data_IF_013446886232
#
_entry.id   IF_013446886232
#
_cell.length_a   1.000
_cell.length_b   1.000
_cell.length_c   1.000
_cell.angle_alpha   90.00
_cell.angle_beta   90.00
_cell.angle_gamma   90.00
#
_symmetry.space_group_name_H-M   'P 1'
#
loop_
_entity.id
_entity.type
_entity.pdbx_description
1 polymer ?
#
# COMPACT_ATOMS: atom_id res chain seq x y z
N UNK A 1 -11.44 5.92 1.67
CA UNK A 1 -11.74 4.95 2.36
C UNK A 1 -11.08 4.99 3.79
N UNK A 2 -11.62 4.41 4.51
CA UNK A 2 -10.70 4.43 6.25
C UNK A 2 -10.61 3.21 6.46
N UNK A 3 -9.24 3.31 7.12
CA UNK A 3 -8.35 1.78 7.20
C UNK A 3 -8.97 1.57 8.82
N UNK A 4 -9.38 0.40 9.12
CA UNK A 4 -10.59 0.21 10.31
C UNK A 4 -10.00 -0.75 10.93
N UNK A 5 -9.10 -1.86 10.41
CA UNK A 5 -8.37 -2.60 11.16
C UNK A 5 -6.46 -2.46 11.03
N UNK A 6 -5.55 -3.56 11.18
CA UNK A 6 -4.59 -3.62 10.78
C UNK A 6 -5.02 -4.95 9.29
N UNK A 7 -3.86 -4.66 7.98
CA UNK A 7 -4.07 -4.93 7.02
C UNK A 7 -2.56 -5.33 6.00
N UNK A 8 -2.42 -6.44 5.53
CA UNK A 8 -1.26 -6.64 4.61
C UNK A 8 -1.21 -7.28 3.16
N UNK A 9 -0.67 -6.78 2.59
CA UNK A 9 -0.73 -7.25 1.29
C UNK A 9 0.52 -7.56 0.54
N UNK A 10 1.20 -8.67 -0.18
CA UNK A 10 2.27 -8.73 -1.14
C UNK A 10 3.55 -9.82 -0.34
N UNK A 11 4.77 -9.49 -0.98
CA UNK A 11 5.52 -10.48 -0.37
C UNK A 11 6.65 -9.91 -0.20
N UNK A 12 7.78 -10.64 0.40
CA UNK A 12 9.45 -10.32 1.10
C UNK A 12 10.18 -10.51 -0.41
N UNK A 13 9.62 -11.68 -1.64
CA UNK A 13 10.44 -11.73 -2.35
C UNK A 13 10.82 -10.75 -3.62
N UNK A 14 12.15 -11.03 -4.00
CA UNK A 14 12.44 -10.04 -5.15
C UNK A 14 11.59 -10.12 -6.37
N UNK A 15 11.10 -8.56 -6.72
CA UNK A 15 10.84 -7.61 -7.72
C UNK A 15 8.99 -7.15 -7.18
N UNK A 16 8.66 -7.67 -6.15
CA UNK A 16 7.57 -7.60 -5.61
C UNK A 16 7.78 -6.54 -3.81
N UNK A 17 6.64 -6.34 -3.13
CA UNK A 17 6.86 -5.77 -1.69
C UNK A 17 5.57 -6.15 -1.24
N UNK A 18 5.66 -5.60 0.61
CA UNK A 18 4.79 -6.05 1.40
C UNK A 18 4.37 -4.53 1.67
N UNK A 19 3.17 -4.37 1.75
CA UNK A 19 2.61 -3.51 2.35
C UNK A 19 1.50 -3.81 3.77
N UNK A 20 2.02 -3.15 4.45
CA UNK A 20 1.08 -3.37 5.99
C UNK A 20 0.70 -1.72 6.00
N UNK A 21 -0.91 -1.98 6.56
CA UNK A 21 -1.61 -0.92 6.61
C UNK A 21 -2.25 -1.07 8.12
N UNK A 22 -2.15 0.20 8.80
CA UNK A 22 -2.70 0.24 10.16
C UNK A 22 -3.63 1.29 10.42
N UNK A 23 -4.64 1.25 11.76
CA UNK A 23 -5.73 2.56 11.58
C UNK A 23 -4.57 3.33 12.29
N UNK A 24 -4.89 5.02 12.27
CA UNK A 24 -3.83 6.07 12.59
C UNK A 24 -4.64 7.06 12.99
N UNK A 25 -4.04 7.96 13.53
CA UNK A 25 -4.61 9.57 13.50
C UNK A 25 -3.78 10.77 12.78
N UNK A 26 -4.26 11.59 12.91
CA UNK A 26 -3.07 12.67 12.45
C UNK A 26 -2.65 13.20 10.88
N UNK A 27 -3.06 12.09 9.50
CA UNK A 27 -2.74 11.78 8.51
C UNK A 27 -2.05 10.77 8.26
N UNK A 28 -0.85 10.22 6.79
CA UNK A 28 -0.68 9.62 7.11
C UNK A 28 0.98 9.11 7.53
N UNK A 29 1.15 8.14 8.10
CA UNK A 29 2.34 8.01 8.44
C UNK A 29 3.10 6.83 7.73
N UNK A 30 4.18 7.24 6.80
CA UNK A 30 4.53 6.22 6.08
C UNK A 30 6.03 6.11 6.57
N UNK A 31 6.25 4.63 6.55
CA UNK A 31 7.63 3.88 6.75
C UNK A 31 8.01 2.94 5.61
N UNK A 32 8.60 3.48 4.84
CA UNK A 32 9.12 2.99 3.90
C UNK A 32 10.73 2.29 3.53
N UNK A 33 11.07 0.75 3.85
CA UNK A 33 12.46 0.32 2.95
C UNK A 33 12.19 -0.48 1.92
N UNK A 34 13.28 -0.02 1.19
CA UNK A 34 13.38 -0.08 -0.24
C UNK A 34 14.97 -0.77 -0.87
N UNK A 35 15.58 -1.77 -1.14
CA UNK A 35 16.39 -2.24 -1.94
C UNK A 35 16.95 -1.17 -2.44
N UNK A 36 16.45 -0.23 -3.23
CA UNK A 36 16.51 0.62 -4.39
C UNK A 36 16.33 2.16 -3.56
N UNK A 37 16.33 2.65 -2.23
CA UNK A 37 15.90 3.55 -1.73
C UNK A 37 16.25 4.72 -2.21
N UNK A 38 18.22 4.60 -2.40
CA UNK A 38 18.79 5.88 -3.23
C UNK A 38 17.97 6.34 -4.19
N UNK A 39 18.04 5.71 -4.97
CA UNK A 39 18.27 5.89 -6.59
C UNK A 39 16.35 6.41 -6.76
N UNK A 40 15.20 5.38 -6.62
CA UNK A 40 14.19 4.87 -6.32
C UNK A 40 13.10 5.51 -5.00
N UNK A 41 13.42 6.02 -4.91
CA UNK A 41 12.76 6.11 -3.06
C UNK A 41 11.88 7.34 -3.27
N UNK A 42 11.95 8.77 -3.72
CA UNK A 42 10.78 9.43 -4.05
C UNK A 42 9.71 9.38 -5.15
N UNK A 43 9.88 8.20 -5.83
CA UNK A 43 9.20 8.13 -6.69
C UNK A 43 8.07 6.84 -6.30
N UNK A 44 8.90 5.76 -5.77
CA UNK A 44 8.17 4.61 -4.97
C UNK A 44 7.33 5.99 -3.37
N UNK A 45 7.87 6.68 -3.25
CA UNK A 45 7.04 7.40 -1.96
C UNK A 45 5.47 8.28 -3.02
N UNK A 46 6.01 8.52 -4.36
CA UNK A 46 4.98 9.49 -4.89
C UNK A 46 3.65 8.52 -5.13
N UNK A 47 4.05 7.30 -5.96
CA UNK A 47 3.49 6.30 -6.29
C UNK A 47 2.17 5.56 -5.24
N UNK A 48 3.14 5.26 -3.95
CA UNK A 48 2.04 5.21 -2.78
C UNK A 48 1.03 6.27 -2.25
N UNK A 49 1.81 7.40 -2.19
CA UNK A 49 0.91 8.78 -1.83
C UNK A 49 -0.38 9.05 -2.92
N UNK A 50 0.05 8.99 -4.17
CA UNK A 50 -1.24 9.21 -5.17
C UNK A 50 -2.09 8.09 -5.06
N UNK A 51 -1.71 6.66 -5.19
CA UNK A 51 -2.91 5.79 -4.65
C UNK A 51 -3.17 5.90 -3.35
N UNK A 52 -2.67 6.38 -2.51
CA UNK A 52 -3.76 6.41 -1.26
C UNK A 52 -4.90 7.44 -1.44
N UNK A 53 -4.39 8.58 -2.30
CA UNK A 53 -5.00 9.98 -2.32
C UNK A 53 -6.49 9.58 -3.01
N UNK A 54 -6.15 8.97 -4.06
CA UNK A 54 -7.14 8.09 -4.89
C UNK A 54 -8.17 7.55 -4.17
N UNK A 55 -7.59 6.44 -3.39
CA UNK A 55 -8.58 5.76 -2.49
C UNK A 55 -8.99 6.56 -1.23
N UNK A 56 -8.98 8.10 -1.08
CA UNK A 56 -9.60 8.42 -0.03
C UNK A 56 -8.60 8.52 1.40
N UNK A 57 -7.81 7.67 1.69
CA UNK A 57 -7.45 7.26 2.80
C UNK A 57 -6.43 8.79 3.34
N UNK A 58 -7.25 9.03 4.38
CA UNK A 58 -6.79 10.29 5.14
C UNK A 58 -5.76 10.10 6.13
N UNK A 59 -5.89 9.02 7.07
CA UNK A 59 -4.79 8.23 8.27
C UNK A 59 -4.76 7.36 8.00
N UNK A 60 -3.63 7.10 8.95
CA UNK A 60 -2.90 5.66 9.16
C UNK A 60 -1.90 5.28 8.51
N UNK A 61 -0.86 4.03 9.43
CA UNK A 61 0.17 3.72 9.22
C UNK A 61 0.48 3.06 8.65
N UNK A 62 1.76 3.47 7.25
CA UNK A 62 1.52 2.49 5.84
C UNK A 62 3.19 2.43 6.20
N UNK A 63 3.53 1.05 6.36
CA UNK A 63 4.92 0.40 6.36
C UNK A 63 4.79 -0.16 4.91
N UNK A 64 5.99 -0.26 4.03
CA UNK A 64 6.20 -1.11 3.21
C UNK A 64 7.82 -1.24 2.79
N UNK A 65 7.82 -2.40 2.66
CA UNK A 65 8.99 -2.92 2.24
C UNK A 65 9.12 -3.30 0.68
N UNK A 66 10.14 -2.96 0.23
CA UNK A 66 10.13 -3.15 -1.09
C UNK A 66 11.38 -3.56 -1.71
N UNK A 67 11.34 -4.97 -2.25
CA UNK A 67 12.09 -5.85 -3.54
C UNK A 67 12.28 -5.38 -4.62
N UNK A 68 12.44 -4.38 -5.01
CA UNK A 68 12.29 -3.89 -6.63
C UNK A 68 11.16 -3.83 -7.61
N UNK A 69 9.88 -3.94 -6.42
CA UNK A 69 9.00 -3.68 -7.43
C UNK A 69 8.69 -2.74 -8.38
N UNK A 70 7.93 -2.99 -9.73
CA UNK A 70 7.19 -2.05 -10.22
C UNK A 70 6.45 -0.94 -9.65
N UNK A 71 5.85 0.24 -10.30
CA UNK A 71 5.15 0.87 -9.74
C UNK A 71 3.55 0.50 -9.88
N UNK A 72 3.63 -0.12 -10.96
CA UNK A 72 2.32 -1.06 -11.26
C UNK A 72 1.95 -2.29 -10.05
N UNK A 73 2.83 -2.85 -9.52
CA UNK A 73 3.19 -3.79 -8.24
C UNK A 73 2.64 -3.34 -6.77
N UNK A 74 3.53 -1.90 -6.61
CA UNK A 74 3.32 -1.36 -5.41
C UNK A 74 2.08 -0.54 -5.24
N UNK A 75 2.00 0.04 -6.32
CA UNK A 75 -0.10 0.63 -6.47
C UNK A 75 -1.13 -1.03 -6.15
N UNK A 76 -0.50 -1.64 -6.83
CA UNK A 76 -1.77 -2.68 -6.73
C UNK A 76 -1.46 -3.63 -5.73
N UNK A 77 -0.39 -3.67 -4.61
CA UNK A 77 -0.22 -3.99 -3.35
C UNK A 77 -0.92 -3.13 -2.60
N UNK A 78 -0.41 -1.89 -2.36
CA UNK A 78 -1.36 -0.60 -1.25
C UNK A 78 -2.94 -0.84 -1.86
N UNK A 79 -3.45 -0.89 -2.64
CA UNK A 79 -4.58 -0.91 -2.94
C UNK A 79 -5.46 -2.33 -1.81
N UNK A 80 -4.53 -3.51 -2.41
CA UNK A 80 -5.19 -4.66 -1.86
C UNK A 80 -4.97 -4.43 -0.42
N UNK A 81 -3.99 -4.08 0.11
CA UNK A 81 -4.29 -3.65 1.64
C UNK A 81 -5.30 -2.70 1.89
N UNK A 82 -4.92 -1.80 1.84
CA UNK A 82 -6.39 -0.72 2.45
C UNK A 82 -7.80 -1.43 2.05
N UNK A 83 -8.10 -2.38 0.73
CA UNK A 83 -9.56 -2.69 0.78
C UNK A 83 -9.85 -3.73 1.78
N UNK A 84 -8.74 -4.92 2.12
CA UNK A 84 -8.64 -5.66 3.20
C UNK A 84 -8.58 -5.26 4.46
N UNK A 85 -8.02 -3.75 4.90
CA UNK A 85 -8.09 -3.04 6.26
C UNK A 85 -9.60 -2.16 6.08
N UNK A 86 -10.27 -2.12 5.11
CA UNK A 86 -11.62 -1.87 5.30
C UNK A 86 -12.35 -2.78 5.04
N UNK A 87 -12.48 -3.77 5.36
CA UNK A 87 -13.66 -4.81 4.75
C UNK A 87 -14.37 -5.07 3.72
N UNK A 88 -13.64 -4.71 2.29
CA UNK A 88 -14.12 -4.55 1.37
C UNK A 88 -14.26 -5.24 0.31
N UNK A 89 -15.28 -6.39 0.13
CA UNK A 89 -14.86 -7.87 -0.43
C UNK A 89 -15.59 -8.10 -2.14
N UNK A 90 -15.96 -6.79 -1.71
CA UNK A 90 -17.15 -6.78 -2.97
C UNK A 90 -17.27 -5.79 -4.28
N UNK A 91 -16.95 -5.74 -5.76
CA UNK A 91 -16.88 -4.44 -6.46
C UNK A 91 -15.36 -3.22 -6.57
N UNK A 92 -14.18 -4.95 -6.29
CA UNK A 92 -13.16 -4.34 -6.29
C UNK A 92 -12.83 -3.83 -7.70
N UNK A 93 -12.05 -2.49 -7.67
CA UNK A 93 -11.80 -2.41 -8.69
C UNK A 93 -10.68 -2.64 -9.98
N UNK A 94 -10.11 -4.05 -9.43
CA UNK A 94 -9.53 -4.85 -10.52
C UNK A 94 -10.56 -6.14 -11.05
N UNK A 95 -11.71 -5.94 -10.40
CA UNK A 95 -12.66 -7.38 -11.12
C UNK A 95 -12.31 -8.39 -10.53
N UNK A 96 -11.14 -9.21 -9.61
CA UNK A 96 -10.74 -10.30 -9.36
C UNK A 96 -11.19 -10.37 -7.78
N UNK A 97 -11.37 -11.72 -7.48
CA UNK A 97 -11.35 -11.89 -6.20
C UNK A 97 -9.94 -11.96 -5.68
N UNK A 98 -10.11 -11.09 -4.54
CA UNK A 98 -9.25 -10.89 -3.28
C UNK A 98 -8.70 -11.71 -2.21
N UNK A 99 -8.32 -12.56 -2.53
CA UNK A 99 -7.93 -13.67 -1.32
C UNK A 99 -7.03 -13.40 -0.83
#
# INVERSE_FOLDING_TARGET
MEIKKPAMAGTLESSDCMVTVEPGENGINLELDSAVIRQFGPQIRKVIFETLERLDVANGRITVVDKGALDCTIKARVEAAVYRSADVKKDLPWGGAIV
#
